data_IF_278777699765
#
_entry.id   IF_278777699765
#
_cell.length_a   1.000
_cell.length_b   1.000
_cell.length_c   1.000
_cell.angle_alpha   90.00
_cell.angle_beta   90.00
_cell.angle_gamma   90.00
#
_symmetry.space_group_name_H-M   'P 1'
#
loop_
_entity.id
_entity.type
_entity.pdbx_description
1 polymer ?
#
# COMPACT_ATOMS: atom_id res chain seq x y z
N UNK A 1 6.41 -0.33 -9.09
CA UNK A 1 7.21 0.64 -9.54
C UNK A 1 6.55 1.65 -10.90
N UNK A 2 5.56 1.46 -11.03
CA UNK A 2 4.86 1.92 -12.05
C UNK A 2 4.61 3.57 -12.41
N UNK A 3 3.59 3.40 -10.88
CA UNK A 3 3.46 4.80 -10.83
C UNK A 3 4.14 5.96 -10.76
N UNK A 4 5.97 5.44 -10.25
CA UNK A 4 6.50 7.06 -10.14
C UNK A 4 6.82 7.95 -11.12
N UNK A 5 6.47 7.37 -12.58
CA UNK A 5 6.75 8.65 -13.68
C UNK A 5 5.74 10.04 -13.75
N UNK A 6 4.33 9.27 -13.34
CA UNK A 6 3.37 10.19 -12.85
C UNK A 6 3.07 10.53 -11.55
N UNK A 7 3.95 10.33 -10.32
CA UNK A 7 3.67 10.63 -9.03
C UNK A 7 4.60 11.32 -8.12
N UNK A 8 5.85 11.76 -9.46
CA UNK A 8 7.34 11.54 -8.61
C UNK A 8 7.09 13.62 -7.84
N UNK A 9 6.51 14.24 -9.31
CA UNK A 9 6.80 15.80 -9.36
C UNK A 9 5.24 16.14 -8.09
N UNK A 10 6.37 17.25 -7.81
CA UNK A 10 5.19 18.56 -6.65
C UNK A 10 3.74 18.72 -7.07
N UNK A 11 3.47 18.96 -8.81
CA UNK A 11 2.31 18.93 -9.29
C UNK A 11 1.47 18.11 -8.88
N UNK A 12 2.04 16.59 -8.96
CA UNK A 12 1.07 15.59 -8.18
C UNK A 12 1.57 15.27 -6.73
N UNK A 13 1.62 16.33 -6.01
CA UNK A 13 1.85 16.14 -4.42
C UNK A 13 2.70 15.25 -4.29
N UNK A 14 3.76 15.05 -5.26
CA UNK A 14 4.85 14.62 -4.70
C UNK A 14 5.20 12.96 -4.35
N UNK A 15 3.87 12.39 -4.43
CA UNK A 15 3.40 11.27 -4.06
C UNK A 15 3.69 9.84 -3.85
N UNK A 16 4.65 9.66 -4.63
CA UNK A 16 5.64 8.63 -5.16
C UNK A 16 6.93 8.57 -3.56
N UNK A 17 7.38 9.86 -3.51
CA UNK A 17 8.64 10.12 -2.78
C UNK A 17 8.23 10.32 -1.39
N UNK A 18 6.76 10.77 -0.94
CA UNK A 18 6.55 10.45 0.28
C UNK A 18 6.23 8.82 0.55
N UNK A 19 5.31 8.05 -0.12
CA UNK A 19 5.38 6.56 -0.23
C UNK A 19 6.76 6.11 0.33
N UNK A 20 7.55 6.24 -0.58
CA UNK A 20 9.40 5.69 -0.89
C UNK A 20 10.16 5.86 0.23
N UNK A 21 9.47 7.03 1.20
CA UNK A 21 10.25 7.38 2.57
C UNK A 21 9.78 6.49 3.59
N UNK A 22 8.50 6.56 3.43
CA UNK A 22 7.33 5.91 4.61
C UNK A 22 7.82 4.53 4.65
N UNK A 23 7.39 3.96 6.40
CA UNK A 23 7.17 2.55 6.27
C UNK A 23 6.66 1.70 5.76
N UNK A 24 5.85 2.11 4.92
CA UNK A 24 4.72 0.87 3.89
C UNK A 24 5.88 0.50 2.78
N UNK A 25 6.78 1.36 2.21
CA UNK A 25 7.40 1.17 0.93
C UNK A 25 8.61 0.37 1.67
N UNK A 26 9.42 0.03 3.35
CA UNK A 26 9.76 -0.79 4.10
C UNK A 26 9.38 -1.80 5.03
N UNK A 27 7.91 -2.17 4.89
CA UNK A 27 6.68 -3.08 5.40
C UNK A 27 7.89 -4.50 5.43
N UNK A 28 8.35 -5.08 4.15
CA UNK A 28 8.77 -6.14 3.83
C UNK A 28 9.98 -6.19 4.83
N UNK A 29 10.69 -5.44 4.65
CA UNK A 29 12.59 -5.37 5.01
C UNK A 29 12.39 -5.53 6.61
N UNK A 30 11.07 -4.79 7.34
CA UNK A 30 10.50 -4.87 8.60
C UNK A 30 10.62 -6.09 8.68
N UNK A 31 9.98 -7.44 8.50
CA UNK A 31 9.82 -8.67 8.77
C UNK A 31 11.24 -9.24 8.51
N UNK A 32 12.73 -8.75 7.96
CA UNK A 32 13.54 -9.45 7.86
C UNK A 32 14.59 -9.43 9.44
N UNK A 33 14.22 -8.56 10.52
CA UNK A 33 14.49 -7.77 11.39
C UNK A 33 14.92 -8.84 12.07
N UNK A 34 15.84 -8.84 13.67
CA UNK A 34 15.85 -10.06 14.74
C UNK A 34 14.22 -9.38 15.11
N UNK A 35 14.03 -7.83 15.54
CA UNK A 35 12.79 -7.66 16.24
C UNK A 35 11.90 -8.77 15.93
N UNK A 36 11.64 -8.55 14.13
CA UNK A 36 10.24 -9.49 13.71
C UNK A 36 10.11 -11.00 13.92
N UNK A 37 11.35 -11.77 14.11
CA UNK A 37 11.50 -13.22 14.48
C UNK A 37 11.50 -12.97 16.02
N UNK A 38 11.41 -12.30 16.62
CA UNK A 38 10.81 -12.32 18.29
C UNK A 38 9.36 -12.44 17.98
N UNK A 39 9.16 -11.32 17.49
CA UNK A 39 7.58 -10.92 17.50
C UNK A 39 6.85 -12.21 17.17
N UNK A 40 7.37 -12.31 15.63
CA UNK A 40 7.18 -14.07 15.44
C UNK A 40 6.93 -15.50 16.48
N UNK A 41 7.97 -15.64 16.89
CA UNK A 41 7.88 -16.46 18.03
C UNK A 41 7.34 -16.23 19.06
N UNK A 42 7.01 -15.22 19.73
CA UNK A 42 6.39 -14.59 20.61
C UNK A 42 4.63 -14.79 20.67
N UNK A 43 4.37 -14.27 18.93
CA UNK A 43 2.94 -14.72 18.41
C UNK A 43 2.46 -16.12 18.30
N UNK A 44 3.39 -16.93 18.46
CA UNK A 44 3.57 -18.50 18.25
C UNK A 44 3.68 -18.85 16.54
N UNK A 45 4.17 -17.88 16.35
CA UNK A 45 4.37 -18.09 14.72
C UNK A 45 5.12 -18.72 13.91
N UNK A 46 5.41 -19.59 13.20
CA UNK A 46 7.21 -20.91 13.29
C UNK A 46 7.56 -20.04 11.72
N UNK A 47 8.73 -20.20 11.61
CA UNK A 47 9.33 -20.08 10.59
C UNK A 47 9.61 -18.37 10.63
N UNK A 48 10.09 -18.53 8.92
CA UNK A 48 10.58 -16.79 8.90
C UNK A 48 9.60 -16.22 8.27
N UNK A 49 8.97 -14.84 9.34
CA UNK A 49 8.11 -13.68 9.27
C UNK A 49 8.10 -12.82 7.69
N UNK A 50 9.16 -13.01 6.84
CA UNK A 50 9.22 -12.79 5.69
C UNK A 50 8.79 -13.72 4.61
N UNK A 51 8.33 -14.92 5.16
CA UNK A 51 7.73 -15.94 4.35
C UNK A 51 6.61 -16.50 5.05
N UNK A 52 5.93 -15.99 6.25
CA UNK A 52 4.92 -16.53 6.96
C UNK A 52 3.18 -15.53 6.37
N UNK A 53 2.67 -16.56 6.44
CA UNK A 53 1.30 -15.80 5.71
C UNK A 53 0.62 -14.71 6.35
N UNK A 54 0.95 -15.00 7.81
CA UNK A 54 0.63 -13.97 8.90
C UNK A 54 0.85 -12.94 9.26
N UNK A 55 2.11 -13.13 8.61
CA UNK A 55 3.16 -11.68 8.33
C UNK A 55 2.85 -10.52 7.01
N UNK A 56 2.92 -11.88 6.38
CA UNK A 56 3.02 -11.32 4.98
C UNK A 56 1.90 -10.44 4.28
N UNK A 57 0.96 -10.70 4.46
CA UNK A 57 -0.55 -10.31 3.99
C UNK A 57 -0.49 -9.04 4.16
N UNK A 58 0.36 -8.22 5.43
CA UNK A 58 -0.15 -6.93 5.57
C UNK A 58 1.25 -5.96 5.53
N UNK A 59 2.33 -6.79 4.94
CA UNK A 59 3.34 -6.47 4.60
C UNK A 59 4.10 -6.14 3.04
N UNK A 60 3.11 -7.13 2.07
CA UNK A 60 3.67 -7.10 0.65
C UNK A 60 2.37 -6.92 0.25
N UNK A 61 2.12 -6.08 -0.97
CA UNK A 61 0.58 -6.06 -1.61
C UNK A 61 0.68 -6.87 -2.86
N UNK A 62 1.71 -7.64 -2.67
CA UNK A 62 2.13 -9.26 -3.57
C UNK A 62 1.37 -10.09 -2.67
N UNK A 63 0.96 -9.91 -1.74
CA UNK A 63 0.47 -11.42 -1.15
C UNK A 63 -1.06 -11.34 -1.55
N UNK A 64 -1.21 -12.72 -1.93
CA UNK A 64 -2.67 -13.42 -2.34
C UNK A 64 -3.07 -12.58 -3.52
N UNK A 65 -2.44 -12.27 -3.88
CA UNK A 65 -2.39 -11.76 -6.09
C UNK A 65 -2.19 -12.98 -7.04
N UNK A 66 -3.36 -13.45 -7.70
CA UNK A 66 -3.08 -14.58 -8.27
C UNK A 66 -1.86 -14.22 -9.12
N UNK A 67 -0.88 -15.71 -9.02
CA UNK A 67 0.15 -15.97 -10.21
C UNK A 67 0.21 -15.30 -11.25
N UNK A 68 -0.81 -15.36 -12.11
CA UNK A 68 -0.70 -14.84 -13.50
C UNK A 68 -0.70 -13.15 -13.67
N UNK A 69 -1.30 -12.68 -12.44
CA UNK A 69 -1.18 -11.15 -12.46
C UNK A 69 0.55 -10.79 -11.74
N UNK A 70 0.85 -11.82 -10.89
CA UNK A 70 2.29 -11.55 -10.44
C UNK A 70 3.30 -10.93 -11.80
N UNK A 71 3.18 -9.56 -11.63
CA UNK A 71 4.13 -9.11 -12.81
C UNK A 71 5.78 -9.10 -12.52
N UNK A 72 6.79 -8.46 -12.96
CA UNK A 72 8.09 -8.27 -12.72
C UNK A 72 7.98 -6.83 -11.71
N UNK A 73 7.08 -6.70 -12.20
CA UNK A 73 6.81 -4.82 -11.52
C UNK A 73 6.07 -5.33 -10.07
N UNK A 74 5.98 -6.27 -9.78
CA UNK A 74 4.97 -6.39 -8.20
C UNK A 74 5.94 -7.43 -7.46
N UNK A 75 6.37 -7.08 -6.73
CA UNK A 75 7.32 -7.60 -5.82
C UNK A 75 7.56 -7.99 -4.29
N UNK A 76 7.78 -8.69 -3.55
CA UNK A 76 7.86 -8.52 -2.03
C UNK A 76 8.22 -7.42 -1.38
N UNK A 77 9.73 -7.16 -2.46
CA UNK A 77 10.93 -6.20 -1.71
C UNK A 77 10.20 -4.31 -1.99
N UNK A 78 9.14 -4.51 -2.36
CA UNK A 78 8.16 -2.81 -2.91
C UNK A 78 7.26 -2.44 -1.30
N UNK A 79 7.25 -3.89 -0.74
CA UNK A 79 6.00 -3.96 0.64
C UNK A 79 4.91 -3.45 0.50
N UNK A 80 4.50 -2.78 1.20
CA UNK A 80 3.28 -2.23 0.81
C UNK A 80 3.17 -1.14 0.02
N UNK A 81 2.60 -1.48 -1.37
CA UNK A 81 2.46 -0.49 -2.89
C UNK A 81 1.30 1.00 -2.60
N UNK A 82 1.49 1.23 -3.79
CA UNK A 82 0.42 1.99 -3.82
C UNK A 82 -1.05 1.41 -4.23
N UNK A 83 -0.64 -0.15 -4.83
CA UNK A 83 -2.21 -0.95 -5.17
C UNK A 83 -2.79 -1.55 -3.93
N UNK A 84 -2.39 -1.20 -2.70
CA UNK A 84 -2.90 -1.68 -1.02
C UNK A 84 -3.27 -0.69 -0.98
N UNK A 85 -3.65 0.35 -0.81
CA UNK A 85 -4.86 1.49 -0.85
C UNK A 85 -5.12 1.91 -2.04
N UNK A 86 -4.53 2.29 -2.88
CA UNK A 86 -5.44 2.66 -4.50
C UNK A 86 -6.22 1.65 -5.18
N UNK A 87 -6.22 0.20 -5.06
CA UNK A 87 -6.25 -0.74 -5.87
C UNK A 87 -5.58 -1.05 -6.92
N UNK A 88 -5.79 -2.34 -7.70
CA UNK A 88 -5.09 -2.63 -8.77
C UNK A 88 -5.13 -2.09 -9.94
N UNK A 89 -3.95 -0.97 -10.39
CA UNK A 89 -3.97 0.33 -11.27
C UNK A 89 -4.20 -0.14 -12.78
N UNK A 90 -4.24 -1.18 -13.35
CA UNK A 90 -4.19 -1.84 -14.65
C UNK A 90 -5.48 -1.26 -15.43
N UNK A 91 -6.48 -1.17 -15.40
CA UNK A 91 -7.56 -0.34 -15.92
C UNK A 91 -7.54 1.19 -15.77
N UNK A 92 -7.42 1.93 -14.67
CA UNK A 92 -7.31 3.36 -14.69
C UNK A 92 -6.14 3.97 -14.84
N UNK A 93 -4.95 3.33 -14.85
CA UNK A 93 -3.77 4.08 -15.09
C UNK A 93 -3.55 4.65 -16.67
N UNK A 94 -4.21 4.67 -17.29
CA UNK A 94 -3.99 5.39 -18.91
C UNK A 94 -4.62 6.99 -18.84
N UNK A 95 -3.80 7.68 -19.24
CA UNK A 95 -4.31 8.73 -18.74
C UNK A 95 -5.63 9.37 -19.74
N UNK A 96 -6.25 9.07 -20.20
CA UNK A 96 -7.51 9.02 -20.91
C UNK A 96 -8.71 8.47 -19.77
N UNK A 97 -8.22 7.61 -19.06
CA UNK A 97 -9.28 6.89 -18.10
C UNK A 97 -8.81 7.76 -16.44
N UNK A 98 -8.08 7.81 -16.04
CA UNK A 98 -7.88 8.79 -14.91
C UNK A 98 -8.32 10.33 -14.95
N UNK A 99 -8.09 11.08 -16.38
CA UNK A 99 -8.39 12.60 -16.87
C UNK A 99 -10.24 12.27 -16.64
N UNK A 100 -10.81 11.11 -16.95
CA UNK A 100 -12.10 11.61 -16.79
C UNK A 100 -12.66 11.16 -15.86
N UNK A 101 -11.97 10.34 -14.76
CA UNK A 101 -12.30 9.87 -13.84
C UNK A 101 -12.13 11.06 -12.77
N UNK A 102 -11.05 12.32 -12.63
CA UNK A 102 -10.64 13.29 -12.15
C UNK A 102 -11.70 14.21 -12.80
N UNK A 103 -12.15 14.05 -13.95
CA UNK A 103 -13.53 15.34 -13.97
C UNK A 103 -14.81 14.55 -13.76
N UNK A 104 -15.02 13.41 -13.01
CA UNK A 104 -16.29 12.65 -12.61
C UNK A 104 -16.84 12.64 -13.87
N UNK A 105 -15.99 12.10 -14.91
CA UNK A 105 -17.28 11.34 -16.31
C UNK A 105 -17.27 9.77 -16.14
N UNK A 106 -16.11 9.42 -15.19
CA UNK A 106 -16.23 8.05 -15.02
C UNK A 106 -16.15 7.41 -13.63
N UNK A 107 -16.94 6.92 -12.84
CA UNK A 107 -16.46 5.85 -11.77
C UNK A 107 -15.45 5.23 -11.24
N UNK A 108 -14.58 5.74 -11.02
CA UNK A 108 -13.32 4.91 -10.60
C UNK A 108 -13.36 4.07 -10.51
N UNK A 109 -14.39 3.57 -9.31
CA UNK A 109 -14.45 2.04 -8.38
C UNK A 109 -14.77 0.98 -9.51
N UNK A 110 -15.39 1.38 -10.73
CA UNK A 110 -15.90 0.38 -11.89
C UNK A 110 -14.23 -0.03 -12.38
N UNK A 111 -13.26 1.06 -12.28
CA UNK A 111 -11.81 0.42 -13.15
C UNK A 111 -10.94 0.07 -11.75
N UNK A 112 -11.59 -0.30 -10.65
CA UNK A 112 -10.64 -0.81 -9.66
C UNK A 112 -10.15 -0.07 -8.50
N UNK A 113 -9.89 1.22 -9.20
CA UNK A 113 -9.68 2.46 -8.37
C UNK A 113 -10.31 2.32 -6.69
N UNK A 114 -9.81 2.61 -5.96
CA UNK A 114 -10.45 2.68 -4.61
C UNK A 114 -9.77 3.94 -3.45
N UNK A 115 -10.82 4.32 -3.19
CA UNK A 115 -10.64 5.47 -1.84
C UNK A 115 -10.20 5.12 -0.92
N UNK A 116 -9.08 5.61 -0.73
CA UNK A 116 -8.02 4.55 1.00
C UNK A 116 -8.90 5.20 2.19
N UNK A 117 -9.92 4.63 2.59
CA UNK A 117 -11.13 5.47 3.87
C UNK A 117 -10.29 4.45 4.96
N UNK A 118 -10.95 5.09 5.94
CA UNK A 118 -10.32 4.24 7.19
C UNK A 118 -10.99 2.45 7.32
N UNK A 119 -11.15 1.45 6.38
CA UNK A 119 -12.04 0.30 6.46
C UNK A 119 -10.35 -0.25 5.12
N UNK A 120 -9.94 0.64 4.36
CA UNK A 120 -8.69 0.15 3.90
C UNK A 120 -7.50 0.26 4.83
N UNK A 121 -7.34 1.15 5.68
CA UNK A 121 -6.27 0.98 6.48
C UNK A 121 -6.42 -0.17 7.93
N UNK A 122 -7.79 -0.52 8.12
CA UNK A 122 -8.10 -1.64 9.26
C UNK A 122 -8.10 -2.79 8.72
N UNK A 123 -7.67 -2.91 6.92
CA UNK A 123 -7.15 -4.29 6.49
C UNK A 123 -5.94 -4.61 7.33
N UNK A 124 -4.95 -3.77 8.02
CA UNK A 124 -3.94 -4.29 8.61
C UNK A 124 -3.81 -4.15 9.91
N UNK A 125 -4.28 -2.76 9.58
CA UNK A 125 -3.86 -2.13 11.17
C UNK A 125 -5.65 -2.17 12.19
N UNK A 126 -5.17 -3.67 12.48
CA UNK A 126 -6.14 -4.46 13.09
C UNK A 126 -5.34 -5.49 14.30
N UNK A 127 -6.26 -6.19 15.13
CA UNK A 127 -5.87 -6.72 16.64
C UNK A 127 -5.47 -8.21 15.91
N UNK A 128 -5.34 -8.43 14.34
CA UNK A 128 -4.84 -9.61 14.12
C UNK A 128 -3.74 -9.12 13.83
N UNK A 129 -2.85 -8.24 14.02
CA UNK A 129 -1.51 -7.80 14.09
C UNK A 129 -0.92 -7.83 15.48
N UNK A 130 0.09 -9.05 15.89
CA UNK A 130 0.81 -9.11 16.96
C UNK A 130 1.52 -7.86 17.88
N UNK A 131 1.23 -6.76 16.52
CA UNK A 131 1.71 -5.71 17.43
C UNK A 131 1.04 -4.22 17.52
N UNK A 132 -0.27 -4.66 17.12
CA UNK A 132 -1.52 -3.76 17.23
C UNK A 132 -1.63 -3.63 18.94
N UNK A 133 -1.31 -2.01 19.10
CA UNK A 133 -1.80 -1.50 20.06
C UNK A 133 -2.85 -0.51 20.05
N UNK A 134 -3.92 -0.22 18.95
CA UNK A 134 -4.87 0.97 18.44
C UNK A 134 -4.64 1.75 17.31
N UNK A 135 -5.15 2.01 16.36
CA UNK A 135 -5.07 2.54 15.88
C UNK A 135 -6.17 3.97 15.20
N UNK A 136 -5.19 4.95 15.15
CA UNK A 136 -6.02 6.90 15.08
C UNK A 136 -5.83 6.59 13.59
N UNK A 137 -7.17 6.52 12.53
CA UNK A 137 -6.94 6.65 11.31
C UNK A 137 -6.68 8.44 10.90
N UNK A 138 -7.26 8.91 11.37
CA UNK A 138 -7.06 10.93 10.84
C UNK A 138 -5.25 10.89 11.60
N UNK A 139 -5.18 10.75 12.26
CA UNK A 139 -3.78 10.73 12.55
C UNK A 139 -2.85 10.34 12.35
N UNK A 140 -3.06 9.64 11.21
CA UNK A 140 -2.13 8.34 10.81
C UNK A 140 -2.10 8.40 9.19
N UNK A 141 -3.58 8.94 8.91
CA UNK A 141 -3.33 9.22 7.72
C UNK A 141 -2.91 10.38 7.45
N UNK A 142 -3.01 11.36 8.10
CA UNK A 142 -2.47 12.65 8.34
C UNK A 142 -0.80 12.72 7.75
N UNK A 143 -0.39 11.53 8.46
CA UNK A 143 1.70 11.45 8.25
C UNK A 143 1.07 10.61 6.58
N UNK A 144 0.82 10.37 6.08
CA UNK A 144 0.62 10.07 4.80
C UNK A 144 0.54 10.53 3.60
N UNK A 145 -0.53 11.41 3.84
CA UNK A 145 -1.64 12.27 3.21
C UNK A 145 -0.40 13.06 2.20
N UNK A 146 -1.25 12.72 0.70
CA UNK A 146 -0.52 13.05 -0.20
C UNK A 146 -1.51 13.74 -1.65
N UNK A 147 -2.22 14.60 -1.52
CA UNK A 147 -2.91 15.15 -2.14
C UNK A 147 -2.89 16.26 -3.42
N UNK A 148 -3.07 15.88 -4.38
CA UNK A 148 -2.44 16.90 -5.65
C UNK A 148 -2.83 18.02 -5.17
N UNK A 149 -2.46 19.25 -5.22
CA UNK A 149 -2.22 20.70 -4.98
C UNK A 149 -3.20 21.05 -6.21
N UNK A 150 -4.12 21.62 -5.19
CA UNK A 150 -4.73 23.10 -5.83
C UNK A 150 -3.72 23.70 -6.63
N UNK A 151 -4.29 23.76 -8.19
CA UNK A 151 -3.91 24.87 -8.98
C UNK A 151 -4.46 26.28 -8.94
N UNK A 152 -3.29 27.06 -8.24
CA UNK A 152 -3.72 28.46 -7.78
C UNK A 152 -4.02 29.44 -8.91
#
# INVERSE_FOLDING_TARGET
KSCKPCHLTKKSGAQFKIWEDGPHAKAFETLKTPEAKKVAKEAGIEGDPASAKECVRCHVTAFGVDEKLKTSRLTMEEGVSCEACHGPGSEYKSKKIIEAIYKGELDGAEYGLIEPTAEVCTQCHNEESPTFKGFDYEKMAAKIAHPVPKEE
#
